data_IF_457303495787
#
_entry.id   IF_457303495787
#
_cell.length_a   1.000
_cell.length_b   1.000
_cell.length_c   1.000
_cell.angle_alpha   90.00
_cell.angle_beta   90.00
_cell.angle_gamma   90.00
#
_symmetry.space_group_name_H-M   'P 1'
#
loop_
_entity.id
_entity.type
_entity.pdbx_description
1 polymer ?
#
# COMPACT_ATOMS: atom_id res chain seq x y z
N UNK A 1 -25.06 5.86 -16.00
CA UNK A 1 -24.58 4.42 -15.60
C UNK A 1 -23.31 4.91 -14.61
N UNK A 2 -23.15 4.91 -13.42
CA UNK A 2 -21.96 5.40 -12.43
C UNK A 2 -20.62 4.44 -12.87
N UNK A 3 -19.26 5.17 -12.92
CA UNK A 3 -18.34 4.41 -13.48
C UNK A 3 -18.02 3.84 -12.37
N UNK A 4 -17.28 2.52 -12.43
CA UNK A 4 -16.90 1.75 -11.95
C UNK A 4 -15.42 2.04 -11.39
N UNK A 5 -14.77 2.20 -10.28
CA UNK A 5 -13.70 2.60 -10.19
C UNK A 5 -12.97 1.62 -8.82
N UNK A 6 -11.67 1.54 -9.11
CA UNK A 6 -10.88 0.39 -8.57
C UNK A 6 -11.14 0.80 -6.56
N UNK A 7 -10.69 -0.13 -5.75
CA UNK A 7 -11.25 0.34 -4.24
C UNK A 7 -9.61 -0.26 -3.99
N UNK A 8 -9.06 0.09 -2.75
CA UNK A 8 -7.49 0.60 -2.35
C UNK A 8 -7.99 0.05 -0.80
N UNK A 9 -7.30 -0.95 -0.34
CA UNK A 9 -7.37 -1.24 1.29
C UNK A 9 -5.58 -1.37 1.62
N UNK A 10 -5.73 -0.33 2.84
CA UNK A 10 -4.20 -0.07 2.84
C UNK A 10 -4.58 -0.30 4.35
N UNK A 11 -3.44 -1.21 5.11
CA UNK A 11 -3.28 -1.19 6.10
C UNK A 11 -1.36 -1.28 7.13
N UNK A 12 -1.55 -1.31 8.04
CA UNK A 12 -0.28 -2.31 8.35
C UNK A 12 -0.32 -3.25 9.44
N UNK A 13 0.95 -4.38 9.51
CA UNK A 13 1.05 -5.60 10.25
C UNK A 13 1.94 -5.52 10.75
N UNK A 14 2.13 -6.53 12.07
CA UNK A 14 3.58 -6.98 12.34
C UNK A 14 3.86 -8.21 11.02
N UNK A 15 3.08 -8.98 10.38
CA UNK A 15 3.63 -9.46 9.33
C UNK A 15 2.44 -9.82 8.50
N UNK A 16 2.98 -10.18 6.79
CA UNK A 16 1.90 -10.77 6.42
C UNK A 16 2.46 -11.38 5.26
N UNK A 17 1.51 -12.18 4.68
CA UNK A 17 2.00 -13.22 3.35
C UNK A 17 1.01 -13.04 2.40
N UNK A 18 1.17 -14.04 0.92
CA UNK A 18 0.02 -14.04 0.25
C UNK A 18 -0.05 -15.52 -0.32
N UNK A 19 -0.86 -16.25 -0.36
CA UNK A 19 -0.95 -17.62 -0.82
C UNK A 19 -1.91 -17.96 -1.12
N UNK A 20 -2.34 -18.58 -2.68
CA UNK A 20 -3.63 -19.15 -2.99
C UNK A 20 -4.37 -17.66 -3.13
N UNK A 21 -3.44 -16.50 -3.69
CA UNK A 21 -4.74 -15.28 -3.71
C UNK A 21 -5.14 -14.97 -2.77
N UNK A 22 -4.72 -15.05 -1.61
CA UNK A 22 -4.86 -14.85 -0.21
C UNK A 22 -4.29 -14.15 0.75
N UNK A 23 -4.25 -12.97 1.28
CA UNK A 23 -3.40 -12.49 2.18
C UNK A 23 -3.53 -12.42 3.79
N UNK A 24 -2.18 -13.45 4.26
CA UNK A 24 -2.41 -13.78 5.30
C UNK A 24 -1.96 -12.76 6.16
N UNK A 25 -2.47 -12.03 7.51
CA UNK A 25 -2.42 -10.94 8.06
C UNK A 25 -2.20 -11.30 9.55
N UNK A 26 -0.92 -10.92 9.86
CA UNK A 26 -0.31 -10.75 11.43
C UNK A 26 -0.02 -9.68 12.25
N UNK A 27 -0.89 -9.36 13.53
CA UNK A 27 -1.02 -8.45 14.20
C UNK A 27 -1.17 -6.62 12.56
N UNK A 28 -2.08 -7.06 12.24
CA UNK A 28 -2.90 -5.79 11.44
C UNK A 28 -3.84 -4.78 12.33
N UNK A 29 -3.55 -3.77 11.47
CA UNK A 29 -4.25 -2.38 11.74
C UNK A 29 -3.92 -1.24 12.95
N UNK A 30 -2.96 -1.98 13.35
CA UNK A 30 -2.26 -0.72 14.18
C UNK A 30 -1.84 0.38 13.61
N UNK A 31 -1.67 1.43 15.00
CA UNK A 31 -2.18 2.90 14.32
C UNK A 31 -0.95 3.76 15.14
N UNK A 32 -0.18 2.68 16.01
CA UNK A 32 1.04 3.21 16.75
C UNK A 32 2.14 2.27 16.98
N UNK A 33 3.15 2.65 17.26
CA UNK A 33 4.29 2.26 16.87
C UNK A 33 5.96 2.70 17.99
N UNK A 34 6.49 1.92 18.22
CA UNK A 34 7.62 2.04 18.94
C UNK A 34 8.65 2.96 18.11
N UNK A 35 9.06 4.45 18.31
CA UNK A 35 10.13 4.97 17.39
C UNK A 35 11.25 4.04 17.41
N UNK A 36 12.24 4.82 16.20
CA UNK A 36 13.59 3.47 16.38
C UNK A 36 13.28 2.89 15.15
N UNK A 37 14.32 1.66 14.54
CA UNK A 37 14.16 0.50 13.62
C UNK A 37 12.81 0.04 14.12
N UNK A 38 11.99 -0.15 12.64
CA UNK A 38 11.06 -0.43 12.76
C UNK A 38 11.04 -1.78 11.80
N UNK A 39 10.39 -2.90 12.20
CA UNK A 39 10.11 -3.98 10.97
C UNK A 39 8.27 -4.24 11.32
N UNK A 40 7.68 -3.68 10.01
CA UNK A 40 6.85 -4.39 9.77
C UNK A 40 6.19 -4.43 8.24
N UNK A 41 5.06 -4.69 8.04
CA UNK A 41 4.55 -4.69 6.47
C UNK A 41 3.25 -3.86 6.15
N UNK A 42 3.58 -3.24 5.34
CA UNK A 42 2.63 -2.80 5.03
C UNK A 42 1.56 -2.79 3.93
N UNK A 43 0.49 -3.56 4.01
CA UNK A 43 -0.45 -4.47 3.47
C UNK A 43 -1.69 -3.49 2.34
N UNK A 44 -1.43 -3.79 0.89
CA UNK A 44 -2.11 -3.30 -0.02
C UNK A 44 -2.93 -4.02 -0.44
N UNK A 45 -4.33 -3.94 -0.72
CA UNK A 45 -5.23 -4.95 -1.47
C UNK A 45 -6.14 -3.71 -2.53
N UNK A 46 -5.95 -4.19 -4.00
CA UNK A 46 -6.64 -3.14 -4.64
C UNK A 46 -7.63 -4.22 -5.62
N UNK A 47 -8.73 -3.75 -5.61
CA UNK A 47 -10.33 -3.84 -6.57
C UNK A 47 -9.76 -3.71 -7.37
N UNK A 48 -9.76 -4.21 -8.54
CA UNK A 48 -9.63 -3.97 -10.03
C UNK A 48 -10.52 -4.50 -10.65
N UNK A 49 -11.16 -3.09 -11.14
CA UNK A 49 -12.76 -3.13 -12.01
C UNK A 49 -12.34 -3.89 -13.37
N UNK A 50 -13.07 -4.10 -14.20
CA UNK A 50 -13.24 -5.06 -15.21
C UNK A 50 -12.85 -4.36 -16.19
N UNK A 51 -12.88 -2.93 -16.53
CA UNK A 51 -12.45 -2.15 -17.34
C UNK A 51 -11.36 -1.29 -17.07
N UNK A 52 -10.64 -1.61 -16.17
CA UNK A 52 -8.96 -1.12 -15.71
C UNK A 52 -8.20 -2.38 -15.63
N UNK A 53 -9.10 -3.61 -15.97
CA UNK A 53 -7.86 -4.96 -17.11
C UNK A 53 -7.18 -4.63 -17.90
N UNK A 54 -6.05 -5.46 -18.48
CA UNK A 54 -5.39 -5.96 -19.17
C UNK A 54 -4.57 -4.19 -19.89
N UNK A 55 -4.44 -3.53 -18.99
CA UNK A 55 -3.53 -2.43 -19.31
C UNK A 55 -2.53 -2.05 -17.76
N UNK A 56 -1.47 -1.49 -18.65
CA UNK A 56 -0.38 -1.11 -17.64
C UNK A 56 -0.44 0.03 -16.75
N UNK A 57 -0.90 0.14 -15.36
CA UNK A 57 -0.90 1.77 -14.78
C UNK A 57 -0.55 1.68 -13.72
N UNK A 58 -0.33 3.05 -13.43
CA UNK A 58 0.76 3.71 -12.65
C UNK A 58 0.25 3.40 -11.09
N UNK A 59 1.58 2.95 -10.32
CA UNK A 59 1.27 3.09 -8.60
C UNK A 59 2.20 3.61 -7.70
N UNK A 60 2.40 4.48 -6.97
CA UNK A 60 3.10 4.98 -6.20
C UNK A 60 3.08 5.09 -5.01
N UNK A 61 3.98 5.05 -3.65
CA UNK A 61 4.25 4.82 -2.20
C UNK A 61 4.62 5.92 -1.85
N UNK A 62 3.86 7.06 -0.42
CA UNK A 62 5.01 7.41 0.09
C UNK A 62 5.00 7.58 1.79
N UNK A 63 5.62 7.87 2.21
CA UNK A 63 5.78 7.92 3.63
C UNK A 63 5.75 10.10 4.30
N UNK A 64 5.00 9.98 4.60
CA UNK A 64 4.22 11.67 4.72
C UNK A 64 4.22 12.08 6.17
N UNK A 65 5.15 12.98 6.47
CA UNK A 65 5.43 13.69 7.85
C UNK A 65 4.49 14.58 8.44
N UNK A 66 4.25 14.75 9.99
CA UNK A 66 2.93 15.72 10.29
C UNK A 66 3.29 17.07 9.41
N UNK A 67 3.99 17.22 9.23
CA UNK A 67 4.49 18.82 7.82
C UNK A 67 3.78 18.31 6.48
N UNK A 68 3.63 17.31 6.04
CA UNK A 68 2.89 16.82 4.79
C UNK A 68 3.87 16.70 3.85
N UNK A 69 5.57 16.31 4.49
CA UNK A 69 6.47 16.59 3.36
C UNK A 69 6.95 14.92 3.42
N UNK A 70 7.27 14.70 2.17
CA UNK A 70 8.16 13.57 2.04
C UNK A 70 9.19 13.07 3.04
N UNK A 71 8.76 11.93 4.42
CA UNK A 71 10.05 11.39 4.82
C UNK A 71 11.45 10.81 4.54
N UNK A 72 12.21 11.57 4.73
CA UNK A 72 13.37 11.12 4.82
C UNK A 72 13.79 10.70 6.12
N UNK A 73 14.56 9.32 6.43
CA UNK A 73 14.62 8.71 7.42
C UNK A 73 16.20 9.61 7.69
N UNK A 74 16.54 9.52 9.31
CA UNK A 74 17.92 9.76 9.76
C UNK A 74 19.32 8.79 9.03
N UNK A 75 19.95 9.24 8.72
CA UNK A 75 21.21 9.06 8.31
C UNK A 75 20.64 8.29 6.32
N UNK A 76 19.63 8.80 6.02
CA UNK A 76 19.53 8.57 4.64
C UNK A 76 19.33 10.17 4.13
N UNK A 77 19.89 9.92 2.77
CA UNK A 77 19.34 11.15 1.91
C UNK A 77 18.02 11.21 0.72
N UNK A 78 17.22 10.04 0.76
CA UNK A 78 16.28 9.75 -0.15
C UNK A 78 15.04 9.47 0.61
N UNK A 79 14.03 10.40 0.55
CA UNK A 79 13.01 10.07 1.10
C UNK A 79 11.97 8.38 0.68
N UNK A 80 11.29 7.80 1.75
CA UNK A 80 10.80 6.78 1.67
C UNK A 80 9.23 7.20 0.44
N UNK A 81 9.64 6.40 -0.66
CA UNK A 81 8.68 6.70 -1.83
C UNK A 81 9.20 5.38 -2.48
N UNK A 82 8.27 4.67 -3.41
CA UNK A 82 8.23 3.90 -4.23
C UNK A 82 7.30 3.75 -5.46
N UNK A 83 7.49 3.35 -6.50
CA UNK A 83 6.73 3.46 -7.55
C UNK A 83 6.77 2.61 -8.72
N UNK A 84 5.87 2.05 -9.31
CA UNK A 84 6.05 0.86 -10.18
C UNK A 84 4.60 0.80 -11.19
N UNK A 85 4.56 0.40 -11.91
CA UNK A 85 3.04 -0.22 -12.63
C UNK A 85 2.74 -1.77 -12.59
N UNK A 86 1.25 -1.57 -12.45
CA UNK A 86 0.58 -2.83 -12.26
C UNK A 86 0.22 -3.27 -13.18
N UNK A 87 0.08 -4.42 -13.85
CA UNK A 87 -1.01 -4.71 -14.33
C UNK A 87 -1.68 -6.12 -14.09
N UNK A 88 -3.14 -6.22 -14.25
CA UNK A 88 -3.76 -7.62 -14.40
C UNK A 88 -4.70 -7.92 -15.43
N UNK A 89 -4.52 -9.10 -16.09
CA UNK A 89 -4.83 -9.31 -17.25
C UNK A 89 -5.52 -10.18 -16.77
N UNK A 90 -7.31 -10.50 -17.56
CA UNK A 90 -8.36 -11.30 -17.71
C UNK A 90 -7.57 -12.41 -18.69
N UNK A 91 -8.55 -13.67 -17.46
CA UNK A 91 -8.21 -15.31 -18.66
C UNK A 91 -9.45 -15.47 -19.03
N UNK A 92 -9.21 -16.14 -20.08
CA UNK A 92 -10.63 -16.81 -20.99
C UNK A 92 -11.48 -17.70 -20.03
N UNK A 93 -11.01 -17.43 -18.57
CA UNK A 93 -12.28 -18.11 -18.09
C UNK A 93 -12.99 -17.36 -17.14
N UNK A 94 -12.94 -16.10 -16.82
CA UNK A 94 -13.14 -14.63 -16.63
C UNK A 94 -14.50 -14.24 -16.56
N UNK A 95 -15.38 -14.06 -15.76
CA UNK A 95 -16.82 -14.21 -15.85
C UNK A 95 -16.82 -12.29 -16.21
N UNK A 96 -17.64 -12.25 -17.21
CA UNK A 96 -17.81 -10.61 -17.62
C UNK A 96 -18.18 -9.38 -16.81
N UNK A 97 -16.97 -8.25 -16.37
CA UNK A 97 -17.39 -7.72 -15.09
C UNK A 97 -17.22 -7.79 -13.92
N UNK A 98 -16.29 -9.08 -13.96
CA UNK A 98 -15.82 -9.32 -12.39
C UNK A 98 -14.82 -8.16 -12.41
N UNK A 99 -14.65 -8.05 -10.76
CA UNK A 99 -13.67 -7.38 -10.03
C UNK A 99 -12.21 -8.38 -9.62
N UNK A 100 -11.16 -8.26 -9.90
CA UNK A 100 -9.87 -8.57 -9.67
C UNK A 100 -9.35 -7.96 -8.03
N UNK A 101 -8.61 -9.02 -7.39
CA UNK A 101 -8.20 -8.59 -6.61
C UNK A 101 -6.10 -8.66 -6.44
N UNK A 102 -5.64 -7.81 -6.27
CA UNK A 102 -4.49 -7.56 -6.27
C UNK A 102 -3.47 -7.26 -5.34
N UNK A 103 -3.04 -8.26 -4.71
CA UNK A 103 -2.22 -8.38 -3.13
C UNK A 103 -1.08 -7.36 -3.60
N UNK A 104 -0.41 -6.56 -2.98
CA UNK A 104 0.75 -5.68 -2.92
C UNK A 104 1.77 -5.67 -1.77
N UNK A 105 2.54 -6.47 -1.06
CA UNK A 105 3.09 -6.17 0.03
C UNK A 105 4.40 -5.41 0.15
N UNK A 106 4.38 -4.46 1.18
CA UNK A 106 5.77 -3.59 1.28
C UNK A 106 6.40 -3.83 2.52
N UNK A 107 7.11 -4.92 2.67
CA UNK A 107 8.33 -4.94 3.89
C UNK A 107 8.89 -4.12 4.13
N UNK A 108 9.40 -3.64 5.63
CA UNK A 108 9.79 -2.60 5.77
C UNK A 108 11.20 -3.62 7.35
N UNK A 109 11.92 -3.44 6.97
CA UNK A 109 13.70 -4.08 8.13
C UNK A 109 13.93 -3.03 8.77
N UNK A 110 13.90 -2.31 9.61
CA UNK A 110 14.82 -1.64 10.15
C UNK A 110 14.15 -0.15 9.72
N UNK A 111 13.42 0.21 9.32
CA UNK A 111 13.07 1.60 8.85
C UNK A 111 12.87 2.58 10.28
N UNK A 112 14.27 3.56 10.34
CA UNK A 112 14.09 4.85 11.25
C UNK A 112 12.72 5.56 11.13
N UNK A 113 12.21 5.67 12.62
CA UNK A 113 11.27 6.39 12.35
C UNK A 113 11.70 7.26 13.61
N UNK A 114 11.60 8.40 13.52
CA UNK A 114 11.60 9.07 14.47
C UNK A 114 10.09 9.53 15.24
N UNK A 115 10.55 10.11 16.42
CA UNK A 115 8.89 10.43 17.25
C UNK A 115 8.05 11.48 16.57
N UNK A 116 6.87 11.25 16.27
CA UNK A 116 5.87 12.07 14.87
C UNK A 116 4.91 10.99 14.99
N UNK A 117 3.82 11.49 13.73
CA UNK A 117 2.81 11.37 13.61
C UNK A 117 3.13 11.47 11.69
N UNK A 118 2.73 9.99 11.29
CA UNK A 118 3.20 9.89 9.94
C UNK A 118 1.85 9.43 8.86
N UNK A 119 1.92 9.74 7.57
CA UNK A 119 0.92 8.87 6.84
C UNK A 119 1.58 8.16 6.23
N UNK A 120 0.87 7.26 5.63
CA UNK A 120 1.33 6.47 3.99
C UNK A 120 0.41 6.93 2.77
N UNK A 121 0.70 7.19 2.10
CA UNK A 121 -0.14 8.04 1.03
C UNK A 121 -0.09 6.45 -0.36
N UNK A 122 -0.62 6.49 -0.62
CA UNK A 122 -0.39 5.22 -1.71
C UNK A 122 -1.69 5.51 -2.91
N UNK A 123 -0.89 5.68 -4.08
CA UNK A 123 -1.63 6.07 -5.06
C UNK A 123 -1.75 5.06 -6.03
N UNK A 124 -3.02 4.63 -6.64
CA UNK A 124 -2.97 3.44 -7.65
C UNK A 124 -4.32 4.08 -9.31
N UNK A 125 -3.77 4.21 -10.21
CA UNK A 125 -4.41 4.81 -11.62
C UNK A 125 -4.65 6.42 -10.82
N UNK A 126 -5.84 7.52 -10.68
CA UNK A 126 -6.05 8.53 -10.13
C UNK A 126 -6.68 8.40 -8.61
N UNK A 127 -6.67 7.23 -8.08
CA UNK A 127 -7.04 7.18 -6.37
C UNK A 127 -5.96 7.03 -5.60
N UNK A 128 -6.45 8.05 -4.77
CA UNK A 128 -5.49 7.90 -3.77
C UNK A 128 -6.21 7.46 -2.48
N UNK A 129 -5.38 6.77 -1.39
CA UNK A 129 -5.35 5.90 -0.14
C UNK A 129 -4.78 6.45 0.91
N UNK A 130 -5.15 7.13 1.94
CA UNK A 130 -4.29 7.40 3.26
C UNK A 130 -4.48 6.53 3.96
N UNK A 131 -3.60 6.06 5.30
CA UNK A 131 -3.29 5.70 6.77
C UNK A 131 -2.06 6.08 7.48
N UNK A 132 -2.68 6.84 8.46
CA UNK A 132 -2.17 7.32 9.81
C UNK A 132 -1.66 6.70 10.82
N UNK A 133 -0.26 6.47 11.22
CA UNK A 133 0.24 6.28 12.78
C UNK A 133 1.09 7.44 13.20
N UNK A 134 1.24 6.68 13.97
CA UNK A 134 2.42 7.32 14.99
C UNK A 134 3.29 6.72 15.70
N UNK A 135 4.55 7.48 15.39
CA UNK A 135 5.70 6.96 16.12
C UNK A 135 5.75 7.36 17.70
N UNK A 136 6.16 6.45 18.58
CA UNK A 136 5.97 6.95 20.14
C UNK A 136 7.44 6.87 20.39
#
# INVERSE_FOLDING_TARGET
>A
MTAIEPSILLITADAATVSDGKINILGGGWTRITSGPANFTLVVRIDIPWNLTNQQLPWSLALVDQDGRSYVPDGGDSPVELSGELQVERTAESVFGSSFEAPMLFPFVGLPLRSGTYEWVFTFADLQTKYGFQAL
#
